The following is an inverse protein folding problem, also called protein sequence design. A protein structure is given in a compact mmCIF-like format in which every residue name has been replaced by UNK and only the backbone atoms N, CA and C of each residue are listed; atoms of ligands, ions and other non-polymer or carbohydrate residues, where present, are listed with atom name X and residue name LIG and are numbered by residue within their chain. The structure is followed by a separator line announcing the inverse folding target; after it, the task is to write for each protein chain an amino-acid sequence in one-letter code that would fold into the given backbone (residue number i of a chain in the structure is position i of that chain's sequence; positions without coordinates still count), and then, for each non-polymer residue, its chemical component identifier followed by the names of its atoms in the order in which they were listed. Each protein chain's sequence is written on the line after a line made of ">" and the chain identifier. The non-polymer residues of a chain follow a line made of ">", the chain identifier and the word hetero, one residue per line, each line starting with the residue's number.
data_IF_683032409965
#
_entry.id   IF_683032409965
#
_cell.length_a   1.000
_cell.length_b   1.000
_cell.length_c   1.000
_cell.angle_alpha   90.00
_cell.angle_beta   90.00
_cell.angle_gamma   90.00
#
_symmetry.space_group_name_H-M   'P 1'
#
loop_
_entity.id
_entity.type
_entity.pdbx_description
1 polymer ?
#
# COMPACT_ATOMS: atom_id res chain seq x y z
N UNK A 1 14.84 -6.13 -23.95
CA UNK A 1 14.91 -5.89 -23.06
C UNK A 1 15.47 -6.45 -21.90
N UNK A 2 16.43 -6.34 -21.15
CA UNK A 2 17.08 -6.92 -19.72
C UNK A 2 15.58 -7.12 -18.87
N UNK A 3 15.33 -7.80 -18.49
CA UNK A 3 14.20 -8.16 -17.05
C UNK A 3 14.26 -6.88 -16.41
N UNK A 4 13.92 -6.15 -16.14
CA UNK A 4 14.08 -4.94 -14.85
C UNK A 4 14.86 -5.34 -13.70
N UNK A 5 15.60 -4.84 -12.87
CA UNK A 5 16.32 -5.92 -11.73
C UNK A 5 15.54 -5.87 -10.77
N UNK A 6 14.41 -4.59 -10.45
CA UNK A 6 13.60 -4.53 -9.55
C UNK A 6 12.83 -5.18 -9.37
N UNK A 7 11.97 -5.82 -10.39
CA UNK A 7 11.27 -7.12 -10.55
C UNK A 7 11.73 -8.43 -9.65
N UNK A 8 13.28 -8.53 -9.49
CA UNK A 8 13.85 -10.03 -8.89
C UNK A 8 13.94 -9.26 -7.45
N UNK A 9 14.39 -8.07 -7.22
CA UNK A 9 14.30 -7.64 -5.56
C UNK A 9 12.78 -7.57 -5.38
N UNK A 10 11.74 -7.27 -5.83
CA UNK A 10 10.45 -7.70 -5.59
C UNK A 10 9.90 -9.15 -5.29
N UNK A 11 10.22 -10.33 -6.28
CA UNK A 11 9.79 -11.27 -6.25
C UNK A 11 10.51 -11.94 -5.19
N UNK A 12 12.00 -11.47 -4.69
CA UNK A 12 12.81 -12.32 -3.58
C UNK A 12 12.11 -11.40 -2.33
N UNK A 13 11.83 -10.67 -1.96
CA UNK A 13 11.52 -9.23 -1.14
C UNK A 13 9.90 -10.01 -0.59
N UNK A 14 8.92 -10.65 -1.50
CA UNK A 14 7.62 -11.26 -1.39
C UNK A 14 7.52 -12.50 -0.88
N UNK A 15 8.66 -12.90 -1.32
CA UNK A 15 8.83 -14.95 -1.42
C UNK A 15 9.33 -14.17 0.22
N UNK A 16 10.24 -13.71 0.64
CA UNK A 16 10.81 -13.75 1.91
C UNK A 16 9.77 -13.35 3.35
N UNK A 17 9.52 -12.13 2.56
CA UNK A 17 8.39 -11.88 3.96
C UNK A 17 7.18 -13.05 4.08
N UNK A 18 6.32 -13.40 3.10
CA UNK A 18 5.38 -14.36 2.99
C UNK A 18 5.76 -15.34 3.70
N UNK A 19 6.90 -16.24 3.72
CA UNK A 19 7.37 -17.38 4.39
C UNK A 19 7.71 -16.98 5.18
N UNK A 20 8.38 -15.70 5.74
CA UNK A 20 8.91 -15.64 7.32
C UNK A 20 7.46 -14.99 8.01
N UNK A 21 6.68 -14.54 7.65
CA UNK A 21 5.10 -14.40 8.26
C UNK A 21 4.77 -15.50 8.44
N UNK A 22 4.26 -16.54 7.76
CA UNK A 22 3.93 -17.80 7.91
C UNK A 22 5.01 -18.49 8.89
N UNK A 23 5.96 -18.70 8.73
CA UNK A 23 6.80 -19.51 9.69
C UNK A 23 6.66 -18.80 11.52
N UNK A 24 6.52 -17.38 11.18
CA UNK A 24 6.60 -17.19 12.54
C UNK A 24 5.19 -17.32 12.84
N UNK A 25 4.02 -16.85 12.48
CA UNK A 25 2.83 -17.25 12.81
C UNK A 25 2.49 -19.15 13.57
N UNK A 26 3.45 -20.03 12.83
CA UNK A 26 3.02 -21.41 12.86
C UNK A 26 3.87 -21.49 13.58
N UNK A 27 5.27 -21.22 13.84
CA UNK A 27 6.73 -21.44 15.45
C UNK A 27 6.22 -20.49 16.58
N UNK A 28 5.94 -19.36 16.21
CA UNK A 28 5.92 -18.25 17.47
C UNK A 28 4.36 -17.96 17.41
N UNK A 29 3.30 -18.47 17.69
CA UNK A 29 2.13 -18.09 17.43
C UNK A 29 1.62 -16.73 18.54
N UNK A 30 2.57 -16.82 19.84
CA UNK A 30 2.02 -15.69 20.30
C UNK A 30 2.59 -14.14 19.66
N UNK A 31 3.83 -13.98 18.98
CA UNK A 31 4.21 -12.96 18.25
C UNK A 31 4.12 -13.03 16.88
N UNK A 32 2.90 -13.71 16.44
CA UNK A 32 2.55 -13.83 14.99
C UNK A 32 1.64 -12.01 14.49
N UNK A 33 0.71 -11.86 15.64
CA UNK A 33 0.00 -10.90 15.14
C UNK A 33 1.06 -9.47 15.62
N UNK A 34 1.94 -9.80 16.48
CA UNK A 34 2.92 -8.46 16.73
C UNK A 34 4.08 -8.34 15.53
N UNK A 35 4.61 -9.19 14.67
CA UNK A 35 5.20 -9.64 13.96
C UNK A 35 4.33 -8.90 12.71
N UNK A 36 3.28 -9.48 12.15
CA UNK A 36 2.95 -8.89 11.04
C UNK A 36 2.66 -7.23 10.87
N UNK A 37 1.85 -6.89 12.12
CA UNK A 37 1.56 -5.44 12.68
C UNK A 37 2.85 -4.70 12.25
N UNK A 38 3.86 -5.36 12.58
CA UNK A 38 5.03 -4.16 12.73
C UNK A 38 5.50 -4.27 11.39
N UNK A 39 5.51 -5.62 10.25
CA UNK A 39 5.43 -5.51 9.30
C UNK A 39 4.49 -4.86 8.54
N UNK A 40 3.11 -4.47 8.89
CA UNK A 40 2.17 -3.89 8.25
C UNK A 40 2.53 -2.19 8.35
N UNK A 41 3.15 -1.68 9.36
CA UNK A 41 3.94 -0.63 9.43
C UNK A 41 4.92 0.18 9.29
N UNK A 42 5.90 -0.71 8.71
CA UNK A 42 7.35 -0.69 8.11
C UNK A 42 6.51 -0.30 6.47
N UNK A 43 5.95 -1.26 6.20
CA UNK A 43 5.08 -0.99 4.83
C UNK A 43 4.55 0.10 4.42
N UNK A 44 3.55 0.68 5.54
CA UNK A 44 2.89 1.42 5.24
C UNK A 44 3.85 2.86 5.35
N UNK A 45 4.74 3.08 6.10
CA UNK A 45 5.80 3.91 6.01
C UNK A 45 6.84 4.04 4.76
N UNK A 46 7.62 3.32 4.89
CA UNK A 46 8.05 3.30 3.47
C UNK A 46 7.20 3.68 2.02
N UNK A 47 6.07 2.98 2.42
CA UNK A 47 5.15 3.53 0.94
C UNK A 47 4.78 5.54 0.88
N UNK A 48 4.68 5.55 1.84
CA UNK A 48 4.65 7.27 2.47
C UNK A 48 6.01 7.67 1.41
N UNK A 49 7.05 7.44 2.23
CA UNK A 49 8.28 8.07 1.70
C UNK A 49 8.69 7.75 0.46
N UNK A 50 8.90 6.91 -0.29
CA UNK A 50 9.31 6.49 -1.81
C UNK A 50 7.83 6.72 -2.88
N UNK A 51 6.98 6.74 -2.28
CA UNK A 51 5.59 7.89 -2.59
C UNK A 51 6.17 9.14 -3.58
N UNK A 52 7.16 9.68 -2.63
CA UNK A 52 7.46 11.47 -3.67
C UNK A 52 8.50 10.97 -5.14
N UNK A 53 8.75 9.39 -4.66
CA UNK A 53 9.51 9.23 -6.08
C UNK A 53 8.58 8.68 -7.57
N UNK A 54 7.89 9.15 -8.44
CA UNK A 54 7.43 9.09 -9.43
C UNK A 54 8.52 8.59 -10.79
N UNK A 55 8.15 7.05 -11.30
CA UNK A 55 8.74 6.47 -11.86
C UNK A 55 7.90 5.74 -13.54
N UNK A 56 8.62 5.45 -14.60
CA UNK A 56 8.37 4.99 -15.24
C UNK A 56 8.26 3.38 -15.33
N UNK A 57 6.98 3.29 -14.94
CA UNK A 57 6.23 2.05 -15.52
C UNK A 57 6.08 1.07 -16.82
N UNK A 58 6.86 0.70 -17.78
CA UNK A 58 7.49 0.05 -18.85
C UNK A 58 6.59 -1.36 -18.99
N UNK A 59 5.52 -1.48 -19.37
CA UNK A 59 4.68 -2.80 -19.35
C UNK A 59 5.57 -3.41 -20.55
N UNK A 60 6.32 -3.21 -21.43
CA UNK A 60 7.01 -3.81 -22.77
C UNK A 60 5.91 -3.22 -24.05
N UNK A 61 4.55 -2.98 -23.82
CA UNK A 61 3.69 -2.36 -24.98
C UNK A 61 3.68 -0.99 -24.60
N UNK A 62 3.18 -0.47 -23.68
CA UNK A 62 3.31 1.04 -23.10
C UNK A 62 4.00 1.44 -22.04
N UNK A 63 4.68 2.88 -21.69
CA UNK A 63 5.28 3.52 -20.57
C UNK A 63 4.11 4.06 -19.76
N UNK A 64 4.08 3.81 -18.45
CA UNK A 64 3.19 4.68 -18.08
C UNK A 64 3.97 5.08 -16.77
N UNK A 65 3.61 6.19 -15.71
CA UNK A 65 3.89 6.86 -14.64
C UNK A 65 2.99 6.74 -13.38
N UNK A 66 4.11 6.58 -12.45
CA UNK A 66 3.55 6.12 -10.95
C UNK A 66 4.58 6.55 -10.19
N UNK A 67 4.17 6.99 -8.79
CA UNK A 67 4.43 6.50 -7.70
C UNK A 67 5.14 5.58 -7.44
N UNK A 68 6.26 5.19 -6.97
CA UNK A 68 7.32 4.00 -6.74
C UNK A 68 6.86 3.04 -5.86
N UNK A 69 5.91 3.79 -4.85
CA UNK A 69 5.24 2.83 -4.13
C UNK A 69 3.97 2.14 -4.83
N UNK A 70 3.81 1.94 -5.64
CA UNK A 70 2.90 0.94 -6.23
C UNK A 70 3.55 -0.36 -6.33
N UNK A 71 4.70 -0.70 -6.13
CA UNK A 71 5.92 -1.54 -5.80
C UNK A 71 5.59 -1.86 -4.50
N UNK A 72 5.31 -1.56 -3.09
CA UNK A 72 4.86 -1.68 -1.95
C UNK A 72 3.71 -1.69 -1.57
N UNK A 73 2.46 -1.22 -2.15
CA UNK A 73 1.06 -1.48 -2.57
C UNK A 73 0.80 -3.46 -2.22
N UNK A 74 1.55 -4.25 -2.76
CA UNK A 74 1.23 -5.28 -2.21
C UNK A 74 1.40 -6.15 -0.84
N UNK A 75 2.92 -5.33 -0.77
CA UNK A 75 3.07 -6.24 0.61
C UNK A 75 1.70 -5.62 1.91
N UNK A 76 1.41 -4.54 1.23
CA UNK A 76 0.51 -3.75 2.39
C UNK A 76 -0.85 -4.86 2.28
N UNK A 77 -1.37 -4.87 1.01
CA UNK A 77 -2.60 -5.45 1.19
C UNK A 77 -2.47 -6.81 1.87
N UNK A 78 -1.15 -7.80 1.50
CA UNK A 78 -0.91 -8.73 1.72
C UNK A 78 -1.11 -8.91 2.89
N UNK A 79 -0.23 -7.97 3.93
CA UNK A 79 -0.32 -8.12 5.10
C UNK A 79 -0.92 -7.64 6.37
N UNK A 80 -2.30 -6.99 5.58
CA UNK A 80 -3.58 -6.77 5.98
C UNK A 80 -4.15 -8.06 6.23
N UNK A 81 -4.14 -8.84 4.90
CA UNK A 81 -5.20 -9.92 4.08
C UNK A 81 -4.68 -10.96 5.19
N UNK A 82 -3.02 -11.07 6.21
CA UNK A 82 -2.67 -12.67 6.42
C UNK A 82 -3.64 -11.98 8.05
N UNK A 83 -3.23 -10.53 8.38
CA UNK A 83 -3.94 -10.73 9.62
C UNK A 83 -5.64 -10.66 9.74
N UNK A 84 -6.22 -10.72 8.84
CA UNK A 84 -7.45 -10.59 9.02
C UNK A 84 -8.08 -12.27 8.99
N UNK A 85 -6.96 -13.06 8.16
CA UNK A 85 -7.28 -14.60 8.20
C UNK A 85 -7.02 -15.07 9.28
N UNK A 86 -6.03 -14.82 9.58
CA UNK A 86 -5.34 -15.51 11.33
C UNK A 86 -5.86 -15.33 12.31
N UNK A 87 -6.32 -13.78 12.22
CA UNK A 87 -6.97 -13.27 13.76
C UNK A 87 -8.22 -12.29 13.56
N UNK A 88 -8.62 -12.22 12.48
CA UNK A 88 -10.15 -11.72 12.33
C UNK A 88 -9.99 -10.48 12.23
N UNK A 89 -11.35 -9.70 11.26
CA UNK A 89 -11.30 -8.37 11.00
C UNK A 89 -11.24 -7.64 12.52
N UNK A 90 -11.66 -7.85 13.89
CA UNK A 90 -11.42 -6.86 14.80
C UNK A 90 -10.00 -6.56 15.39
N UNK A 91 -9.25 -7.53 14.74
CA UNK A 91 -7.60 -7.86 15.10
C UNK A 91 -6.93 -6.62 13.80
N UNK A 92 -7.52 -7.21 12.41
CA UNK A 92 -6.85 -6.32 11.16
C UNK A 92 -7.28 -4.80 11.56
N UNK A 93 -8.51 -3.99 11.97
CA UNK A 93 -9.12 -2.89 12.41
C UNK A 93 -7.95 -2.29 13.28
N UNK A 94 -7.63 -3.03 14.70
CA UNK A 94 -6.74 -2.60 15.29
C UNK A 94 -5.24 -2.34 14.76
N UNK A 95 -5.32 -3.28 14.04
CA UNK A 95 -3.38 -3.18 13.25
C UNK A 95 -3.55 -1.37 12.39
N UNK A 96 -4.83 -1.59 11.74
CA UNK A 96 -4.89 -0.63 10.54
C UNK A 96 -5.13 0.79 12.02
N UNK A 97 -5.19 0.36 12.72
CA UNK A 97 -5.47 1.77 13.62
C UNK A 97 -3.59 2.37 14.20
N UNK A 98 -3.23 0.83 14.42
CA UNK A 98 -1.94 1.32 14.97
C UNK A 98 -1.03 1.83 13.59
N UNK A 99 -0.96 1.23 12.69
CA UNK A 99 -0.72 1.70 11.48
C UNK A 99 -0.78 3.32 11.03
N UNK A 100 -2.13 3.53 11.14
CA UNK A 100 -2.66 5.30 11.29
C UNK A 100 -2.13 6.05 12.42
N UNK A 101 -2.01 5.78 13.73
CA UNK A 101 -0.97 5.91 14.72
C UNK A 101 0.45 6.44 14.30
N UNK A 102 0.79 5.37 13.70
CA UNK A 102 2.63 5.13 13.01
C UNK A 102 2.94 6.74 12.19
N UNK A 103 1.56 6.43 11.56
CA UNK A 103 2.00 7.79 10.08
C UNK A 103 2.13 8.99 10.31
N UNK A 104 1.07 9.15 11.48
CA UNK A 104 0.98 10.60 12.45
C UNK A 104 2.28 10.68 13.11
N UNK A 105 2.71 9.97 14.13
CA UNK A 105 4.09 9.72 14.86
C UNK A 105 5.58 10.26 13.21
N UNK A 106 5.18 9.21 11.95
CA UNK A 106 6.28 9.58 11.17
C UNK A 106 6.11 11.25 10.62
N UNK A 107 4.88 11.86 10.26
CA UNK A 107 4.96 13.06 10.25
C UNK A 107 5.56 13.88 10.97
N UNK A 108 5.22 13.56 12.18
CA UNK A 108 5.32 14.40 13.26
C UNK A 108 6.92 14.98 13.03
N UNK A 109 7.25 13.67 13.65
CA UNK A 109 9.02 13.80 13.19
C UNK A 109 9.55 13.92 12.19
N UNK A 110 8.89 14.08 10.40
CA UNK A 110 9.53 14.87 9.34
C UNK A 110 9.47 16.51 9.86
N UNK A 111 8.11 16.76 10.22
CA UNK A 111 8.03 17.90 10.61
C UNK A 111 8.64 18.57 11.74
N UNK A 112 9.59 17.73 12.81
CA UNK A 112 10.19 18.38 14.05
C UNK A 112 11.58 18.37 13.71
N UNK A 113 12.17 17.41 12.15
CA UNK A 113 13.28 17.11 11.73
C UNK A 113 13.76 18.58 10.84
N UNK A 114 12.39 18.50 9.89
CA UNK A 114 12.68 20.12 9.03
C UNK A 114 12.63 20.99 9.45
N UNK A 115 11.80 21.41 10.92
CA UNK A 115 12.44 23.11 11.65
C UNK A 115 13.33 23.18 12.34
N UNK A 116 14.43 22.45 11.99
CA UNK A 116 15.59 23.15 12.58
C UNK A 116 16.80 23.45 11.72
N UNK A 117 17.64 23.87 12.07
CA UNK A 117 18.53 24.72 10.82
C UNK A 117 20.13 23.68 10.04
N UNK A 118 19.81 23.59 8.97
CA UNK A 118 21.07 22.72 8.93
C UNK A 118 22.28 23.22 8.97
N UNK A 119 22.89 21.98 9.07
CA UNK A 119 24.26 22.44 9.53
C UNK A 119 25.10 22.81 8.16
N UNK A 120 26.26 23.79 8.24
CA UNK A 120 26.55 24.44 6.99
C UNK A 120 27.25 23.60 6.34
N UNK A 121 27.67 22.15 6.53
CA UNK A 121 28.47 20.97 5.35
C UNK A 121 27.17 20.14 5.44
N UNK A 122 25.36 20.40 5.33
CA UNK A 122 24.78 19.50 5.09
C UNK A 122 24.32 20.11 3.32
N UNK A 123 25.11 19.48 2.20
CA UNK A 123 24.61 20.05 1.09
C UNK A 123 23.46 19.75 0.41
N UNK A 124 22.14 18.88 1.26
CA UNK A 124 21.07 18.26 0.66
C UNK A 124 20.19 19.00 1.42
N UNK A 125 20.11 20.28 2.05
CA UNK A 125 19.21 20.78 2.64
C UNK A 125 17.92 21.17 1.53
N UNK A 126 18.17 22.29 0.38
CA UNK A 126 17.05 21.97 -0.45
C UNK A 126 16.44 20.66 -0.68
N UNK A 127 16.97 19.62 -1.42
CA UNK A 127 16.49 18.87 -1.84
C UNK A 127 15.75 17.63 -0.81
N UNK A 128 16.17 17.73 0.94
CA UNK A 128 15.91 17.02 1.77
C UNK A 128 14.03 18.00 1.92
N UNK A 129 14.05 19.43 2.18
CA UNK A 129 12.82 19.80 2.21
C UNK A 129 12.05 20.48 1.31
N UNK A 130 12.64 19.67 -0.17
CA UNK A 130 11.71 19.16 -1.42
C UNK A 130 11.03 17.92 -1.00
N UNK A 131 11.77 16.87 -0.71
CA UNK A 131 11.15 15.43 -0.70
C UNK A 131 9.84 15.64 0.35
N UNK A 132 11.15 16.00 1.48
CA UNK A 132 9.77 15.80 2.52
C UNK A 132 8.79 16.32 3.32
N UNK A 133 8.52 17.71 2.27
CA UNK A 133 7.38 18.51 2.28
C UNK A 133 6.65 17.65 1.15
N UNK A 134 6.65 17.04 -0.15
CA UNK A 134 5.93 16.64 -0.53
C UNK A 134 5.45 14.80 0.08
N UNK A 135 6.59 14.71 0.73
CA UNK A 135 6.32 13.56 1.74
C UNK A 135 5.00 13.46 2.78
N UNK A 136 5.24 14.96 3.01
CA UNK A 136 3.90 15.15 3.90
C UNK A 136 2.49 15.40 3.29
N UNK A 137 2.84 16.20 2.27
CA UNK A 137 1.37 16.12 1.30
C UNK A 137 1.03 14.88 0.48
N UNK A 138 2.12 13.89 0.38
CA UNK A 138 1.75 12.77 0.25
C UNK A 138 0.53 11.73 1.05
N UNK A 139 1.20 12.10 2.53
CA UNK A 139 0.48 11.46 3.43
C UNK A 139 -0.57 11.64 3.52
N UNK A 140 -1.08 13.08 3.55
CA UNK A 140 -2.74 14.13 3.94
C UNK A 140 -3.44 13.28 2.79
N UNK A 141 -2.86 13.40 1.70
CA UNK A 141 -3.41 12.84 0.56
C UNK A 141 -4.02 11.18 0.50
N UNK A 142 -3.20 10.10 1.19
CA UNK A 142 -3.38 9.27 1.55
C UNK A 142 -4.53 9.08 2.40
N UNK A 143 -4.05 9.79 3.29
CA UNK A 143 -5.79 9.59 4.60
C UNK A 143 -6.81 10.34 3.90
N UNK A 144 -6.62 11.36 3.20
CA UNK A 144 -7.88 11.79 2.70
C UNK A 144 -8.71 10.78 1.47
N UNK A 145 -7.99 10.04 0.63
CA UNK A 145 -8.59 9.43 -0.26
C UNK A 145 -8.77 8.32 0.48
N UNK A 146 -8.18 7.42 1.15
CA UNK A 146 -8.28 6.37 2.49
C UNK A 146 -9.53 6.51 3.11
N UNK A 147 -10.01 7.66 3.54
CA UNK A 147 -11.05 7.87 4.20
C UNK A 147 -12.35 7.94 3.48
N UNK A 148 -12.53 8.85 2.33
CA UNK A 148 -13.39 9.30 1.22
C UNK A 148 -13.48 7.96 0.65
N UNK A 149 -12.75 6.79 -0.09
CA UNK A 149 -12.84 5.95 -0.39
C UNK A 149 -13.13 4.69 0.31
N UNK A 150 -13.16 4.79 1.45
CA UNK A 150 -13.66 3.75 2.24
C UNK A 150 -14.86 3.81 3.02
N UNK A 151 -15.28 5.04 2.91
CA UNK A 151 -16.50 5.19 3.42
C UNK A 151 -18.04 5.43 2.36
N UNK A 152 -17.20 5.50 0.78
CA UNK A 152 -18.05 4.81 -0.17
C UNK A 152 -17.88 4.18 -0.59
N UNK A 153 -16.99 3.22 -0.64
CA UNK A 153 -17.15 1.59 -0.88
C UNK A 153 -18.05 1.05 -0.33
N UNK A 154 -18.37 1.45 1.71
CA UNK A 154 -18.81 0.41 2.65
C UNK A 154 -20.73 0.73 1.96
N UNK A 155 -20.46 1.83 1.71
CA UNK A 155 -22.23 2.65 1.39
C UNK A 155 -22.60 1.80 -0.10
N UNK A 156 -21.59 1.57 -1.09
CA UNK A 156 -21.70 1.07 -2.59
C UNK A 156 -22.51 -0.35 -2.16
N UNK A 157 -21.39 -0.50 -1.52
CA UNK A 157 -21.50 -2.60 -1.26
C UNK A 157 -22.35 -3.14 -0.60
N UNK A 158 -23.03 -1.94 0.82
CA UNK A 158 -24.18 -2.04 1.72
C UNK A 158 -25.58 -1.98 0.65
N UNK A 159 -25.28 -1.22 -0.45
CA UNK A 159 -26.40 -1.03 -1.44
C UNK A 159 -26.46 -2.30 -2.35
N UNK A 160 -25.36 -2.21 -3.05
CA UNK A 160 -25.63 -3.06 -3.84
C UNK A 160 -26.03 -4.63 -3.20
N UNK A 161 -25.27 -5.00 -1.93
CA UNK A 161 -25.64 -6.31 -1.40
C UNK A 161 -27.51 -6.43 -1.17
N UNK A 162 -28.40 -5.03 -0.88
CA UNK A 162 -29.46 -4.89 -0.61
C UNK A 162 -30.24 -5.43 -1.96
N UNK A 163 -29.74 -5.27 -3.25
CA UNK A 163 -29.90 -5.06 -4.58
C UNK A 163 -29.90 -6.38 -5.27
N UNK A 164 -28.41 -7.11 -4.96
CA UNK A 164 -27.77 -8.47 -5.37
C UNK A 164 -27.87 -9.22 -4.90
N UNK A 165 -28.19 -10.29 -3.75
CA UNK A 165 -28.27 -10.74 -2.90
C UNK A 165 -27.10 -11.82 -3.49
N UNK A 166 -27.73 -12.50 -4.44
CA UNK A 166 -26.80 -13.89 -5.09
C UNK A 166 -25.66 -13.78 -5.74
N UNK A 167 -25.30 -12.06 -6.06
CA UNK A 167 -23.90 -11.65 -7.61
C UNK A 167 -23.21 -11.24 -6.45
N UNK A 168 -22.57 -12.48 -5.33
CA UNK A 168 -21.22 -11.82 -4.86
C UNK A 168 -20.20 -11.84 -5.62
N UNK A 169 -19.58 -12.14 -6.31
CA UNK A 169 -18.40 -11.69 -7.87
C UNK A 169 -18.60 -10.37 -7.96
N UNK A 170 -20.20 -10.03 -9.03
CA UNK A 170 -20.10 -8.71 -9.69
C UNK A 170 -20.45 -7.36 -8.67
N UNK A 171 -20.33 -8.22 -7.45
CA UNK A 171 -20.67 -7.11 -6.51
C UNK A 171 -18.70 -6.64 -6.04
N UNK A 172 -18.60 -7.86 -5.23
CA UNK A 172 -17.11 -7.33 -5.11
C UNK A 172 -15.97 -6.61 -6.53
N UNK A 173 -16.01 -6.93 -7.77
CA UNK A 173 -15.50 -6.53 -8.55
C UNK A 173 -15.87 -5.40 -9.11
N UNK A 174 -17.09 -5.06 -8.72
CA UNK A 174 -17.46 -3.64 -9.26
C UNK A 174 -17.21 -2.84 -8.35
N UNK A 175 -17.42 -3.20 -6.66
CA UNK A 175 -17.02 -1.88 -5.81
C UNK A 175 -15.50 -1.82 -5.71
N UNK A 176 -14.01 -3.28 -6.02
CA UNK A 176 -12.95 -3.41 -6.07
C UNK A 176 -12.58 -2.46 -7.66
N UNK A 177 -13.10 -2.12 -8.04
CA UNK A 177 -12.73 -1.31 -9.59
C UNK A 177 -13.11 0.24 -9.08
N UNK A 178 -14.30 0.70 -8.86
CA UNK A 178 -14.75 1.31 -8.47
C UNK A 178 -14.15 2.26 -7.35
N UNK A 179 -13.60 1.35 -6.41
CA UNK A 179 -13.05 2.11 -5.30
C UNK A 179 -11.48 2.22 -5.33
N UNK A 180 -10.40 1.55 -6.20
CA UNK A 180 -9.41 1.65 -6.35
C UNK A 180 -8.69 2.56 -7.06
N UNK A 181 -10.41 2.83 -8.54
CA UNK A 181 -9.95 4.02 -9.87
C UNK A 181 -10.23 5.18 -8.50
N UNK A 182 -11.22 5.36 -7.61
CA UNK A 182 -11.58 6.69 -6.51
C UNK A 182 -10.41 6.82 -6.16
N UNK A 183 -10.00 5.83 -5.49
CA UNK A 183 -8.37 6.53 -4.46
C UNK A 183 -7.73 6.89 -5.49
N UNK A 184 -7.48 6.06 -6.39
CA UNK A 184 -6.13 6.78 -7.34
C UNK A 184 -6.63 7.90 -7.94
N UNK A 185 -8.15 8.37 -8.22
CA UNK A 185 -8.39 9.61 -8.64
C UNK A 185 -8.21 10.91 -7.68
N UNK A 186 -8.14 10.63 -6.51
CA UNK A 186 -8.77 11.74 -5.61
C UNK A 186 -7.26 11.22 -4.77
N UNK A 187 -5.92 10.52 -4.63
CA UNK A 187 -4.64 10.41 -4.12
C UNK A 187 -3.86 11.05 -5.25
N UNK A 188 -3.95 10.59 -6.76
CA UNK A 188 -2.74 11.88 -7.46
C UNK A 188 -3.45 13.32 -7.33
N UNK A 189 -4.88 13.14 -7.53
CA UNK A 189 -5.34 15.08 -7.58
C UNK A 189 -4.65 15.59 -6.52
N UNK A 190 -4.83 14.95 -4.98
CA UNK A 190 -4.23 16.13 -4.32
C UNK A 190 -2.57 16.15 -3.67
N UNK A 191 -2.22 14.86 -4.06
CA UNK A 191 -0.78 14.60 -4.02
C UNK A 191 -0.12 15.46 -4.91
N UNK A 192 -0.06 15.14 -6.21
CA UNK A 192 0.50 15.53 -7.22
C UNK A 192 -0.05 17.20 -7.76
N UNK A 193 -0.79 17.33 -7.32
CA UNK A 193 -2.12 18.32 -8.18
C UNK A 193 -0.72 20.10 -8.02
N UNK A 194 -0.33 20.76 -9.27
CA UNK A 194 0.87 21.62 -9.36
C UNK A 194 2.12 21.74 -9.34
N UNK A 195 2.15 19.56 -9.26
CA UNK A 195 3.46 19.18 -8.94
C UNK A 195 3.70 18.46 -9.80
N UNK A 196 2.68 17.85 -10.75
CA UNK A 196 3.04 16.95 -11.93
C UNK A 196 1.59 16.75 -12.84
N UNK A 197 1.97 15.91 -14.02
CA UNK A 197 0.58 16.12 -14.77
C UNK A 197 -0.19 14.69 -14.07
N UNK A 198 -1.66 15.22 -13.96
CA UNK A 198 -2.16 14.33 -13.04
C UNK A 198 -2.65 13.49 -13.96
N UNK A 199 -3.53 13.70 -14.89
CA UNK A 199 -4.19 12.59 -16.04
C UNK A 199 -3.17 10.95 -16.12
N UNK A 200 -1.88 11.32 -16.86
CA UNK A 200 -0.86 10.60 -16.93
C UNK A 200 -0.30 10.19 -15.53
N UNK A 201 -0.03 10.40 -14.47
CA UNK A 201 0.06 9.43 -13.06
C UNK A 201 -1.18 9.06 -12.84
N UNK A 202 -2.56 9.73 -12.99
CA UNK A 202 -4.17 8.80 -12.55
C UNK A 202 -3.69 7.74 -13.23
N UNK A 203 -3.53 7.63 -14.72
CA UNK A 203 -3.74 6.38 -15.28
C UNK A 203 -2.55 5.24 -15.44
N UNK A 204 -1.31 5.84 -14.72
CA UNK A 204 -0.50 4.86 -14.40
C UNK A 204 -0.38 4.33 -13.33
N UNK A 205 -1.14 4.94 -12.12
CA UNK A 205 -1.26 4.61 -10.64
C UNK A 205 -2.40 3.62 -10.63
N UNK A 206 -3.68 3.86 -11.30
CA UNK A 206 -4.56 2.73 -11.67
C UNK A 206 -3.83 1.50 -12.11
N UNK A 207 -3.63 1.59 -13.58
CA UNK A 207 -2.93 0.09 -14.33
C UNK A 207 -1.87 -0.28 -13.64
N UNK A 208 -0.45 0.75 -12.95
CA UNK A 208 -0.10 -0.33 -12.26
C UNK A 208 -0.40 -1.12 -10.92
N UNK A 209 -1.00 -0.22 -10.15
CA UNK A 209 -1.48 -0.64 -9.08
C UNK A 209 -2.04 -2.02 -9.60
N UNK A 210 -3.36 -2.38 -10.25
CA UNK A 210 -3.73 -3.37 -10.71
C UNK A 210 -2.86 -4.39 -11.21
N UNK A 211 -2.03 -4.32 -12.11
CA UNK A 211 -1.09 -5.06 -12.72
C UNK A 211 -0.27 -5.79 -10.99
N UNK A 212 0.65 -4.90 -10.86
CA UNK A 212 0.76 -5.40 -9.26
C UNK A 212 0.05 -6.11 -8.40
N UNK A 213 -0.84 -5.60 -8.30
CA UNK A 213 -1.42 -6.35 -7.21
C UNK A 213 -1.70 -8.09 -7.69
N UNK A 214 -2.61 -7.84 -9.31
CA UNK A 214 -3.28 -9.18 -9.61
C UNK A 214 -1.60 -10.29 -9.92
N UNK A 215 -0.48 -9.61 -9.91
CA UNK A 215 0.61 -10.68 -9.56
C UNK A 215 1.34 -10.95 -8.27
N UNK A 216 0.94 -10.26 -6.89
CA UNK A 216 0.81 -10.52 -5.66
C UNK A 216 0.10 -11.85 -5.30
N UNK A 217 -1.80 -12.19 -6.10
CA UNK A 217 -1.98 -13.29 -5.69
C UNK A 217 -1.29 -14.75 -5.16
N UNK A 218 -0.89 -14.82 -5.91
CA UNK A 218 0.02 -16.67 -6.20
C UNK A 218 0.41 -16.48 -5.02
N UNK A 219 1.09 -15.84 -4.28
CA UNK A 219 1.59 -15.38 -2.89
C UNK A 219 0.95 -15.40 -1.28
N UNK A 220 -0.34 -15.15 -1.76
CA UNK A 220 -1.07 -15.13 -0.73
C UNK A 220 -2.12 -16.64 -0.79
N UNK A 221 -1.79 -16.92 -1.56
CA UNK A 221 -2.37 -18.63 -2.19
C UNK A 221 -1.61 -19.83 -1.49
N UNK A 222 -0.41 -19.16 -1.60
CA UNK A 222 0.79 -19.72 -1.16
C UNK A 222 1.08 -19.95 0.24
N UNK A 223 0.91 -18.80 0.84
CA UNK A 223 0.97 -18.47 2.61
C UNK A 223 -0.19 -19.39 2.98
N UNK A 224 -1.74 -19.72 2.50
CA UNK A 224 -2.73 -20.13 2.65
C UNK A 224 -2.72 -21.51 2.82
N UNK A 225 -1.86 -22.27 1.86
CA UNK A 225 -1.21 -23.94 1.96
C UNK A 225 -0.69 -23.78 2.60
N UNK A 226 0.52 -23.04 2.93
CA UNK A 226 1.83 -23.14 4.06
C UNK A 226 0.85 -23.86 5.25
N UNK A 227 0.09 -22.73 6.04
CA UNK A 227 -0.86 -22.84 7.35
C UNK A 227 -1.98 -23.73 7.15
N UNK A 228 -1.89 -24.68 6.31
CA UNK A 228 -3.15 -25.95 6.03
C UNK A 228 -2.33 -26.85 6.26
N UNK A 229 -1.24 -27.49 5.24
CA UNK A 229 -0.76 -28.35 4.89
C UNK A 229 -0.14 -29.04 6.56
N UNK A 230 0.36 -28.54 7.92
CA UNK A 230 0.18 -28.92 8.95
C UNK A 230 -0.61 -29.29 9.97
N UNK A 231 -1.82 -28.40 9.59
CA UNK A 231 -3.33 -29.00 10.10
C UNK A 231 -3.15 -30.62 9.98
N UNK A 232 -3.15 -31.02 9.19
CA UNK A 232 -3.94 -32.34 8.42
C UNK A 232 -2.45 -33.47 9.22
#
# INVERSE_FOLDING_TARGET
>A
MAFPVVWLYWIISLTLVTYASAHIIKRYREYGYAALVGFYVVYLAASQIIATRTVEFDIGIAVFFAPASVFIYPFLSQAIDMINEVYGEGKARIAIGIAFLSQVLLVAFILMTNSLAPAPFFAYEETWQEIFSLGIRIVVASWIAFLITQTLDAHVFARLKARYPDRILLRSLSSDIFGLTLDSVIFVTLAFAGVAPLLPLIIGQIVAKNIVGFLDTPWFWWYKRYLQEERA
#
